data_IF_185315019173
#
_entry.id   IF_185315019173
#
_cell.length_a   1.000
_cell.length_b   1.000
_cell.length_c   1.000
_cell.angle_alpha   90.00
_cell.angle_beta   90.00
_cell.angle_gamma   90.00
#
_symmetry.space_group_name_H-M   'P 1'
#
loop_
_entity.id
_entity.type
_entity.pdbx_description
1 polymer ?
#
# COMPACT_ATOMS: atom_id res chain seq x y z
N UNK A 1 -7.52 26.97 48.86
CA UNK A 1 -6.73 26.85 47.59
C UNK A 1 -5.33 26.15 47.60
N UNK A 2 -5.05 25.55 48.38
CA UNK A 2 -3.88 24.93 48.09
C UNK A 2 -3.56 23.25 47.82
N UNK A 3 -4.57 22.36 47.93
CA UNK A 3 -4.44 21.24 48.25
C UNK A 3 -4.82 20.96 46.92
N UNK A 4 -5.64 21.40 45.99
CA UNK A 4 -5.81 21.34 44.35
C UNK A 4 -4.26 21.21 43.64
N UNK A 5 -3.65 21.92 43.67
CA UNK A 5 -2.24 22.69 42.74
C UNK A 5 -1.23 21.58 43.41
N UNK A 6 -1.39 20.87 43.99
CA UNK A 6 -0.02 19.42 44.69
C UNK A 6 -0.78 18.19 44.13
N UNK A 7 -1.99 17.95 43.77
CA UNK A 7 -2.74 17.19 43.66
C UNK A 7 -2.73 17.03 41.78
N UNK A 8 -2.33 17.98 40.82
CA UNK A 8 -2.44 18.33 39.61
C UNK A 8 -1.03 17.66 39.59
N UNK A 9 0.08 18.75 39.85
CA UNK A 9 1.76 17.92 40.17
C UNK A 9 1.04 16.55 40.01
N UNK A 10 0.94 15.87 41.21
CA UNK A 10 1.37 14.61 41.29
C UNK A 10 0.82 14.02 40.62
N UNK A 11 -0.22 14.25 39.43
CA UNK A 11 -0.81 12.99 38.89
C UNK A 11 -0.12 13.55 37.56
N UNK A 12 0.46 14.61 37.19
CA UNK A 12 1.33 14.92 36.19
C UNK A 12 2.70 14.21 36.44
N UNK A 13 3.11 14.53 37.48
CA UNK A 13 4.42 13.63 37.69
C UNK A 13 4.67 12.14 37.42
N UNK A 14 3.00 11.73 37.81
CA UNK A 14 2.60 9.83 37.66
C UNK A 14 2.59 9.53 35.98
N UNK A 15 2.33 10.62 34.94
CA UNK A 15 2.00 10.20 33.96
C UNK A 15 3.30 10.65 32.87
N UNK A 16 4.45 11.22 33.83
CA UNK A 16 6.00 11.42 33.21
C UNK A 16 6.46 9.90 33.28
N UNK A 17 6.37 9.36 34.60
CA UNK A 17 7.31 7.98 35.16
C UNK A 17 6.55 7.13 34.22
N UNK A 18 5.62 6.95 33.42
CA UNK A 18 4.52 6.65 32.98
C UNK A 18 4.94 6.15 31.03
N UNK A 19 6.05 7.26 31.72
CA UNK A 19 6.21 7.57 29.59
C UNK A 19 7.54 6.71 29.36
N UNK A 20 7.39 5.64 28.74
CA UNK A 20 8.54 4.84 28.49
C UNK A 20 9.98 5.95 27.71
N UNK A 21 9.86 6.50 26.60
CA UNK A 21 10.68 7.69 26.28
C UNK A 21 11.41 8.29 27.22
N UNK A 22 10.60 8.10 28.57
CA UNK A 22 11.40 9.19 29.49
C UNK A 22 12.40 8.62 29.92
N UNK A 23 12.56 7.00 30.31
CA UNK A 23 13.59 6.12 30.73
C UNK A 23 14.26 5.93 30.01
N UNK A 24 14.50 6.12 28.32
CA UNK A 24 15.68 6.70 27.76
C UNK A 24 16.71 7.54 28.13
N UNK A 25 15.72 8.82 28.17
CA UNK A 25 16.28 10.35 28.59
C UNK A 25 17.19 10.17 30.52
N UNK A 26 16.46 9.53 30.99
CA UNK A 26 16.70 9.46 32.65
C UNK A 26 18.02 8.20 32.85
N UNK A 27 18.08 7.14 32.24
CA UNK A 27 18.94 6.18 32.31
C UNK A 27 18.32 4.66 32.97
N UNK A 28 18.73 3.87 32.52
CA UNK A 28 17.74 2.22 33.16
C UNK A 28 18.86 1.77 33.95
N UNK A 29 18.31 1.87 35.45
CA UNK A 29 19.14 1.86 36.77
C UNK A 29 18.82 0.58 37.25
N UNK A 30 17.55 -0.66 36.12
CA UNK A 30 17.06 -1.79 36.85
C UNK A 30 16.42 -2.48 35.19
N UNK A 31 16.32 -3.56 35.76
CA UNK A 31 16.12 -4.96 34.91
C UNK A 31 14.38 -4.60 34.15
N UNK A 32 13.46 -3.81 35.28
CA UNK A 32 12.23 -3.42 35.53
C UNK A 32 11.67 -2.33 34.77
N UNK A 33 12.62 -1.48 34.79
CA UNK A 33 13.02 -0.61 33.74
C UNK A 33 13.48 -0.89 31.97
N UNK A 34 14.15 -1.56 31.90
CA UNK A 34 14.29 -2.07 31.07
C UNK A 34 13.42 -2.97 30.32
N UNK A 35 12.53 -3.95 31.18
CA UNK A 35 11.44 -4.32 30.84
C UNK A 35 10.16 -4.03 30.30
N UNK A 36 9.85 -2.50 31.08
CA UNK A 36 9.36 -1.12 30.50
C UNK A 36 9.21 -0.52 29.42
N UNK A 37 10.61 -0.28 29.05
CA UNK A 37 11.39 -0.19 27.60
C UNK A 37 10.73 -0.69 26.18
N UNK A 38 11.49 -1.99 26.71
CA UNK A 38 11.36 -3.30 25.73
C UNK A 38 9.82 -3.92 25.05
N UNK A 39 8.97 -3.45 26.24
CA UNK A 39 7.74 -4.54 25.77
C UNK A 39 6.63 -3.13 26.25
N UNK A 40 6.80 -2.18 26.74
CA UNK A 40 6.15 -0.93 26.80
C UNK A 40 5.48 -1.00 28.36
N UNK A 41 4.41 -0.22 28.88
CA UNK A 41 3.75 -0.62 29.68
C UNK A 41 2.23 -1.14 29.75
N UNK A 42 1.64 -1.91 31.16
CA UNK A 42 0.87 -2.88 30.63
C UNK A 42 -0.31 -2.30 30.30
N UNK A 43 -0.99 -1.25 30.27
CA UNK A 43 -2.16 -0.75 30.10
C UNK A 43 -2.15 -0.75 28.17
N UNK A 44 -1.12 -0.79 27.31
CA UNK A 44 -1.14 -0.77 26.37
C UNK A 44 -1.45 -2.22 25.53
N UNK A 45 -1.49 -3.42 26.81
CA UNK A 45 -2.24 -4.33 26.58
C UNK A 45 -4.30 -5.00 27.05
N UNK A 46 -4.35 -3.75 28.04
CA UNK A 46 -5.32 -3.71 28.62
C UNK A 46 -6.56 -3.49 27.25
N UNK A 47 -7.66 -3.98 27.79
CA UNK A 47 -9.14 -3.85 26.62
C UNK A 47 -9.75 -2.69 26.93
N UNK A 48 -9.30 -2.02 28.16
CA UNK A 48 -9.91 -0.25 28.69
C UNK A 48 -8.78 0.98 28.77
N UNK A 49 -8.60 1.55 27.80
CA UNK A 49 -8.03 2.51 27.76
C UNK A 49 -8.57 3.77 28.93
N UNK A 50 -8.23 4.10 29.82
CA UNK A 50 -8.87 5.34 31.19
C UNK A 50 -9.67 5.91 30.62
N UNK A 51 -10.84 6.61 29.97
CA UNK A 51 -10.93 7.39 29.13
C UNK A 51 -10.66 8.93 30.85
N UNK A 52 -9.73 9.49 30.38
CA UNK A 52 -9.57 11.13 31.43
C UNK A 52 -11.11 11.32 31.43
N UNK A 53 -11.44 12.31 32.21
CA UNK A 53 -12.82 13.02 32.90
C UNK A 53 -12.99 14.53 32.18
N UNK A 54 -11.71 15.05 31.80
CA UNK A 54 -11.34 16.45 30.78
C UNK A 54 -11.42 16.62 29.38
N UNK A 55 -12.32 15.61 28.78
CA UNK A 55 -12.96 16.46 27.72
C UNK A 55 -13.84 17.51 27.80
N UNK A 56 -12.91 18.45 27.57
CA UNK A 56 -14.10 19.85 27.27
C UNK A 56 -15.47 19.66 25.94
N UNK A 57 -16.29 19.45 25.96
CA UNK A 57 -17.62 19.28 24.98
C UNK A 57 -17.75 20.01 24.20
N UNK A 58 -16.88 20.85 23.61
CA UNK A 58 -17.01 22.24 22.57
C UNK A 58 -15.46 22.08 21.92
N UNK A 59 -15.29 21.53 20.47
CA UNK A 59 -14.34 22.16 19.85
C UNK A 59 -14.79 23.55 19.44
N UNK A 60 -13.98 24.44 19.28
CA UNK A 60 -13.97 25.71 19.16
C UNK A 60 -13.95 25.71 17.67
N UNK A 61 -15.79 25.88 16.58
CA UNK A 61 -15.17 26.14 15.34
C UNK A 61 -14.19 26.85 14.61
N UNK A 62 -12.89 25.99 14.13
CA UNK A 62 -11.47 27.09 12.98
C UNK A 62 -10.82 26.54 13.61
N UNK A 63 -10.45 25.01 13.71
CA UNK A 63 -9.80 24.12 13.97
C UNK A 63 -9.02 23.74 13.15
N UNK A 64 -8.75 24.02 12.00
CA UNK A 64 -7.59 23.42 10.40
C UNK A 64 -7.26 22.04 11.27
N UNK A 65 -7.75 21.02 11.32
CA UNK A 65 -7.75 19.27 11.59
C UNK A 65 -6.46 19.29 9.99
N UNK A 66 -4.92 19.49 10.31
CA UNK A 66 -4.03 19.39 8.97
C UNK A 66 -4.38 17.30 9.58
N UNK A 67 -5.10 16.92 8.74
CA UNK A 67 -5.22 15.52 8.31
C UNK A 67 -3.96 14.95 8.25
N UNK A 68 -3.81 14.40 9.11
CA UNK A 68 -1.98 13.80 9.64
C UNK A 68 -2.56 12.43 8.75
N UNK A 69 -1.90 12.38 7.53
CA UNK A 69 -2.50 11.52 6.35
C UNK A 69 -1.27 10.41 6.94
N UNK A 70 -1.53 9.60 8.01
CA UNK A 70 -0.64 8.15 8.58
C UNK A 70 -0.89 7.59 7.28
N UNK A 71 0.46 8.07 6.44
CA UNK A 71 0.67 7.08 5.53
C UNK A 71 0.72 5.58 6.02
N UNK A 72 -0.02 5.07 6.50
CA UNK A 72 -0.06 3.60 6.64
C UNK A 72 0.17 3.11 5.59
N UNK A 73 1.60 2.28 5.49
CA UNK A 73 1.69 1.46 4.42
C UNK A 73 1.02 0.04 4.76
N UNK A 74 -0.61 -0.15 4.33
CA UNK A 74 -1.34 -1.22 4.12
C UNK A 74 -0.49 -2.07 3.01
N UNK A 75 -0.17 -3.26 3.24
CA UNK A 75 0.24 -4.21 2.07
C UNK A 75 -1.21 -4.51 1.82
N UNK A 76 -2.09 -3.54 0.87
CA UNK A 76 -2.69 -3.62 0.24
C UNK A 76 -2.53 -5.09 -1.28
N UNK A 77 -2.96 -5.93 -0.53
CA UNK A 77 -2.69 -7.32 -1.71
C UNK A 77 -3.91 -6.92 -2.49
N UNK A 78 -4.17 -6.05 -3.20
CA UNK A 78 -4.89 -5.41 -4.35
C UNK A 78 -3.61 -5.85 -5.68
N UNK A 79 -4.28 -6.61 -6.44
CA UNK A 79 -3.97 -6.88 -7.68
C UNK A 79 -3.31 -5.65 -8.42
N UNK A 80 -2.12 -5.55 -9.26
CA UNK A 80 -2.41 -4.65 -10.48
C UNK A 80 -2.99 -4.21 -10.98
N UNK A 81 -3.94 -5.37 -11.51
CA UNK A 81 -5.01 -4.87 -12.52
C UNK A 81 -6.45 -4.44 -11.85
N UNK A 82 -6.27 -4.65 -10.10
CA UNK A 82 -7.41 -3.94 -9.81
C UNK A 82 -7.84 -2.80 -9.37
N UNK A 83 -6.26 -2.24 -8.89
CA UNK A 83 -5.76 -1.09 -8.65
C UNK A 83 -6.31 0.19 -10.63
N UNK A 84 -5.24 -0.91 -11.25
CA UNK A 84 -5.60 -0.18 -12.94
C UNK A 84 -7.19 -0.02 -13.10
N UNK A 85 -8.17 -0.75 -12.65
CA UNK A 85 -9.47 -0.42 -12.73
C UNK A 85 -10.22 0.44 -11.85
N UNK A 86 -9.68 0.44 -10.74
CA UNK A 86 -10.65 1.74 -9.97
C UNK A 86 -10.24 3.01 -10.29
N UNK A 87 -8.80 3.12 -10.59
CA UNK A 87 -8.86 4.44 -11.36
C UNK A 87 -8.66 4.92 -12.55
N UNK A 88 -9.68 3.88 -13.40
CA UNK A 88 -9.96 4.43 -14.76
C UNK A 88 -11.28 3.95 -14.65
N UNK A 89 -12.39 5.14 -14.70
CA UNK A 89 -13.53 5.27 -14.71
C UNK A 89 -14.32 4.51 -16.17
N UNK A 90 -13.60 4.55 -17.38
CA UNK A 90 -13.43 4.05 -18.22
C UNK A 90 -12.80 3.35 -19.17
N UNK A 91 -13.09 2.62 -19.28
CA UNK A 91 -12.55 0.90 -20.41
C UNK A 91 -12.01 1.84 -21.24
N UNK A 92 -12.25 2.32 -22.42
CA UNK A 92 -11.71 3.04 -23.36
C UNK A 92 -10.21 4.07 -23.00
N UNK A 93 -10.98 4.74 -21.93
CA UNK A 93 -9.75 5.77 -21.75
C UNK A 93 -8.74 5.30 -21.18
N UNK A 94 -8.98 4.03 -20.31
CA UNK A 94 -7.59 2.73 -20.33
C UNK A 94 -6.43 2.76 -21.27
N UNK A 95 -7.83 2.13 -22.39
CA UNK A 95 -7.23 1.42 -23.88
C UNK A 95 -6.31 2.71 -24.39
N UNK A 96 -6.53 3.54 -24.44
CA UNK A 96 -6.18 4.92 -24.91
C UNK A 96 -4.31 5.08 -24.13
N UNK A 97 -4.56 5.06 -22.88
CA UNK A 97 -3.51 5.78 -22.28
C UNK A 97 -2.13 4.46 -22.04
N UNK A 98 -2.68 2.96 -22.25
CA UNK A 98 -1.90 2.02 -22.38
C UNK A 98 -1.10 1.82 -23.71
N UNK A 99 -2.05 2.58 -24.50
CA UNK A 99 -1.81 2.46 -26.02
C UNK A 99 -0.55 3.56 -26.32
N UNK A 100 -0.73 4.82 -25.40
CA UNK A 100 0.05 5.97 -25.68
C UNK A 100 1.42 5.27 -24.69
N UNK A 101 1.23 4.65 -23.69
CA UNK A 101 2.55 4.28 -23.03
C UNK A 101 3.22 3.26 -23.88
N UNK A 102 2.36 2.58 -24.34
CA UNK A 102 3.49 1.31 -25.03
C UNK A 102 4.25 2.18 -26.40
N UNK A 103 3.69 2.99 -27.03
CA UNK A 103 4.29 4.37 -28.21
C UNK A 103 5.47 4.41 -26.98
N UNK A 104 5.73 5.45 -26.45
CA UNK A 104 6.38 6.09 -25.27
C UNK A 104 7.68 4.92 -25.29
N UNK A 105 7.08 3.28 -24.86
CA UNK A 105 8.39 2.34 -24.22
C UNK A 105 8.73 2.02 -25.92
N UNK A 106 8.56 2.31 -26.97
CA UNK A 106 8.65 2.08 -28.11
C UNK A 106 9.79 3.56 -28.66
N UNK A 107 9.03 4.37 -28.48
CA UNK A 107 9.65 5.86 -28.36
C UNK A 107 11.35 5.43 -27.44
N UNK A 108 11.25 5.12 -26.65
CA UNK A 108 12.78 5.12 -25.61
C UNK A 108 13.33 3.82 -26.38
N UNK A 109 12.64 2.70 -26.57
CA UNK A 109 13.62 1.59 -27.16
C UNK A 109 14.35 2.15 -28.64
N UNK A 110 13.56 2.63 -29.73
CA UNK A 110 14.24 3.77 -30.28
C UNK A 110 15.39 4.37 -30.52
N UNK A 111 15.01 5.53 -29.55
CA UNK A 111 15.72 6.29 -29.06
C UNK A 111 17.22 6.01 -28.36
N UNK A 112 17.15 4.48 -27.56
CA UNK A 112 18.26 4.36 -26.88
C UNK A 112 18.97 3.26 -27.85
N UNK A 113 18.63 3.23 -29.76
CA UNK A 113 18.99 1.80 -30.56
C UNK A 113 18.81 0.54 -30.26
N UNK A 114 17.81 0.35 -29.42
CA UNK A 114 17.56 -0.93 -28.85
C UNK A 114 16.62 -1.65 -29.83
N UNK A 115 15.36 -1.10 -31.04
CA UNK A 115 14.74 -1.13 -31.51
C UNK A 115 15.28 -0.30 -32.98
N UNK A 116 14.89 -1.01 -34.56
CA UNK A 116 14.98 -0.43 -35.40
C UNK A 116 13.76 0.02 -35.85
N UNK A 117 12.62 -0.36 -35.58
CA UNK A 117 11.16 0.27 -36.00
C UNK A 117 11.11 1.58 -35.33
N UNK A 118 10.83 2.99 -36.26
CA UNK A 118 10.66 4.45 -36.20
C UNK A 118 8.81 4.56 -35.38
N UNK A 119 8.82 5.04 -34.17
CA UNK A 119 7.61 5.10 -33.32
C UNK A 119 7.05 5.66 -34.45
N UNK A 120 4.95 5.66 -34.15
CA UNK A 120 4.61 5.76 -35.09
C UNK A 120 3.89 7.28 -34.36
N UNK A 121 4.22 8.16 -35.79
CA UNK A 121 3.54 9.37 -35.16
C UNK A 121 2.28 9.66 -35.36
N UNK A 122 1.23 11.09 -34.51
CA UNK A 122 0.07 11.15 -35.00
C UNK A 122 -0.63 10.68 -34.14
N UNK A 123 -2.57 10.54 -34.55
CA UNK A 123 -3.38 9.67 -33.44
C UNK A 123 -3.40 8.25 -33.59
N UNK A 124 -3.93 8.08 -32.18
CA UNK A 124 -3.58 6.54 -32.01
C UNK A 124 -4.71 5.42 -33.09
N UNK A 125 -3.98 4.52 -33.66
CA UNK A 125 -4.52 3.52 -34.37
C UNK A 125 -5.45 2.63 -33.63
N UNK A 126 -6.72 2.24 -34.36
CA UNK A 126 -7.58 1.12 -33.86
C UNK A 126 -6.76 -0.27 -33.35
N UNK A 127 -5.65 -0.29 -34.58
CA UNK A 127 -4.94 -1.49 -33.89
C UNK A 127 -3.86 -1.12 -32.72
N UNK A 128 -3.22 -0.13 -32.29
CA UNK A 128 -2.88 -0.23 -31.18
C UNK A 128 -3.66 0.12 -29.96
N UNK A 129 -4.65 0.22 -30.02
CA UNK A 129 -6.33 0.64 -29.15
C UNK A 129 -6.31 -1.40 -28.75
N UNK A 130 -6.55 -2.22 -29.79
CA UNK A 130 -6.55 -3.88 -29.87
C UNK A 130 -5.58 -4.24 -29.07
N UNK A 131 -4.28 -4.10 -29.28
CA UNK A 131 -2.84 -4.38 -28.69
C UNK A 131 -3.24 -4.10 -27.14
N UNK A 132 -3.59 -2.70 -26.96
CA UNK A 132 -4.04 -2.04 -26.02
C UNK A 132 -4.39 -3.20 -24.94
N UNK A 133 -5.34 -3.55 -25.10
CA UNK A 133 -6.65 -4.29 -24.44
C UNK A 133 -5.82 -6.08 -24.36
N UNK A 134 -5.59 -6.25 -25.62
CA UNK A 134 -4.63 -7.59 -25.61
C UNK A 134 -3.60 -7.58 -24.33
N UNK A 135 -3.03 -6.19 -23.93
CA UNK A 135 -1.94 -6.03 -22.90
C UNK A 135 -3.07 -6.56 -21.42
N UNK A 136 -3.68 -5.65 -21.64
CA UNK A 136 -4.59 -6.09 -20.35
C UNK A 136 -5.20 -6.93 -20.05
N UNK A 137 -5.67 -8.25 -21.09
CA UNK A 137 -6.64 -9.21 -21.20
C UNK A 137 -5.16 -9.76 -20.67
N UNK A 138 -3.98 -10.07 -21.29
CA UNK A 138 -3.12 -10.92 -21.03
C UNK A 138 -2.32 -10.68 -19.36
N UNK A 139 -2.67 -9.61 -19.07
CA UNK A 139 -2.40 -9.37 -17.54
C UNK A 139 -3.22 -9.57 -16.49
N UNK A 140 -4.60 -9.64 -16.66
CA UNK A 140 -5.68 -10.38 -15.65
C UNK A 140 -5.80 -11.30 -15.57
N UNK A 141 -5.23 -12.33 -17.10
CA UNK A 141 -5.11 -13.52 -17.15
C UNK A 141 -4.27 -14.30 -16.45
N UNK A 142 -2.89 -13.46 -16.54
CA UNK A 142 -1.76 -14.07 -15.63
C UNK A 142 -2.08 -13.70 -14.45
N UNK A 143 -2.22 -12.88 -13.77
CA UNK A 143 -3.17 -13.15 -12.24
C UNK A 143 -4.31 -13.62 -11.44
N UNK A 144 -5.19 -14.22 -12.26
CA UNK A 144 -6.11 -15.15 -11.81
C UNK A 144 -5.85 -16.75 -12.35
N UNK A 145 -4.99 -16.89 -13.55
CA UNK A 145 -5.30 -18.14 -14.17
C UNK A 145 -3.43 -18.28 -14.35
N UNK A 146 -2.37 -17.57 -13.88
CA UNK A 146 -1.42 -17.86 -14.00
C UNK A 146 -0.96 -19.76 -13.76
N UNK A 147 -1.57 -20.87 -12.79
CA UNK A 147 -1.44 -21.60 -12.64
C UNK A 147 -1.83 -22.80 -13.88
N UNK A 148 -2.79 -22.52 -14.14
CA UNK A 148 -3.27 -23.27 -15.83
C UNK A 148 -2.50 -23.09 -16.79
N UNK A 149 -2.55 -21.45 -16.85
CA UNK A 149 -1.57 -21.26 -18.02
C UNK A 149 -0.12 -22.10 -18.06
N UNK A 150 0.52 -21.86 -16.69
CA UNK A 150 1.89 -22.54 -16.62
C UNK A 150 1.79 -24.59 -17.20
N UNK A 151 0.80 -24.72 -16.39
CA UNK A 151 0.26 -26.17 -16.97
C UNK A 151 0.26 -26.43 -18.43
N UNK A 152 -0.61 -25.66 -19.02
CA UNK A 152 -0.65 -25.69 -20.49
C UNK A 152 0.48 -25.41 -21.12
N UNK A 153 1.54 -24.67 -20.70
CA UNK A 153 3.01 -24.51 -21.69
C UNK A 153 3.59 -25.83 -21.13
N UNK A 154 3.33 -26.44 -20.11
CA UNK A 154 4.66 -27.41 -19.81
C UNK A 154 3.73 -29.00 -20.42
N UNK A 155 2.45 -28.74 -20.64
CA UNK A 155 1.98 -30.01 -21.34
C UNK A 155 2.58 -29.88 -23.19
N UNK A 156 1.95 -28.44 -23.32
CA UNK A 156 2.50 -28.11 -24.99
C UNK A 156 3.76 -28.43 -25.44
N UNK A 157 4.95 -28.89 -24.52
CA UNK A 157 6.10 -29.49 -24.38
C UNK A 157 5.95 -30.42 -24.42
N UNK A 158 5.43 -30.74 -24.06
CA UNK A 158 5.19 -32.72 -24.08
C UNK A 158 4.70 -32.66 -25.56
N UNK A 159 5.51 -33.69 -26.23
CA UNK A 159 4.64 -33.77 -27.55
C UNK A 159 3.34 -34.77 -28.02
N UNK A 160 2.34 -34.40 -28.98
CA UNK A 160 1.13 -35.28 -28.81
C UNK A 160 1.08 -36.27 -28.95
N UNK A 161 1.25 -37.31 -27.50
CA UNK A 161 1.15 -38.44 -27.82
C UNK A 161 -0.12 -39.18 -28.22
N UNK A 162 -0.33 -38.99 -29.41
CA UNK A 162 -1.03 -39.98 -30.66
C UNK A 162 -1.57 -41.47 -30.37
N UNK A 163 -1.79 -41.32 -29.24
CA UNK A 163 -2.46 -42.69 -29.39
C UNK A 163 -3.18 -43.21 -30.27
N UNK A 164 -2.72 -44.00 -30.79
CA UNK A 164 -2.99 -45.01 -31.60
C UNK A 164 -3.64 -45.88 -31.29
N UNK A 165 -4.76 -45.74 -31.51
CA UNK A 165 -5.98 -46.51 -31.26
C UNK A 165 -5.82 -47.76 -32.16
N UNK A 166 -6.33 -49.10 -31.28
CA UNK A 166 -5.84 -50.56 -32.19
C UNK A 166 -6.88 -50.52 -33.59
#
# INVERSE_FOLDING_TARGET
HYPRILLAERMEAREIIANPADLASRGIEGVDDLSCWMYGPEFIDEPKIPVSPLTPDRSPDGVELKTIRATVNVLSTRSVSERLFVRWSSWFTLLKAIAWLRRFIQYLMHKFKRHIIMPTAGHLQVKELTEAQMVIVRQVQAEVYGDEINRLKTDTQSKPTRVSAL
#
